data_IF_416035796882
#
_entry.id   IF_416035796882
#
_cell.length_a   1.000
_cell.length_b   1.000
_cell.length_c   1.000
_cell.angle_alpha   90.00
_cell.angle_beta   90.00
_cell.angle_gamma   90.00
#
_symmetry.space_group_name_H-M   'P 1'
#
loop_
_entity.id
_entity.type
_entity.pdbx_description
1 polymer ?
#
# COMPACT_ATOMS: atom_id res chain seq x y z
N UNK A 1 -7.09 20.99 31.24
CA UNK A 1 -8.58 19.75 30.81
C UNK A 1 -8.02 18.42 31.02
N UNK A 2 -8.77 17.88 31.09
CA UNK A 2 -8.63 15.90 31.13
C UNK A 2 -8.16 15.76 29.85
N UNK A 3 -7.47 15.27 29.41
CA UNK A 3 -7.03 14.41 28.48
C UNK A 3 -7.73 13.13 28.58
N UNK A 4 -8.72 12.65 28.12
CA UNK A 4 -9.22 11.73 28.29
C UNK A 4 -8.44 10.64 27.33
N UNK A 5 -7.54 9.69 28.32
CA UNK A 5 -6.93 8.83 27.46
C UNK A 5 -7.71 7.58 26.34
N UNK A 6 -7.74 8.03 25.56
CA UNK A 6 -8.23 6.71 24.63
C UNK A 6 -7.96 5.54 24.57
N UNK A 7 -8.04 5.06 25.51
CA UNK A 7 -7.57 2.95 24.86
C UNK A 7 -8.21 2.32 23.69
N UNK A 8 -7.13 1.47 23.67
CA UNK A 8 -7.24 0.72 22.88
C UNK A 8 -8.37 -0.15 22.73
N UNK A 9 -9.54 -0.48 21.62
CA UNK A 9 -10.84 -1.15 21.46
C UNK A 9 -11.84 -0.27 22.60
N UNK A 10 -11.65 1.04 22.71
CA UNK A 10 -12.44 1.84 23.44
C UNK A 10 -13.53 2.80 22.16
N UNK A 11 -14.94 2.79 22.29
CA UNK A 11 -15.73 2.84 21.66
C UNK A 11 -16.05 4.87 21.89
N UNK A 12 -15.82 5.20 20.50
CA UNK A 12 -15.54 6.22 20.15
C UNK A 12 -16.75 7.29 19.37
N UNK A 13 -17.37 8.24 20.22
CA UNK A 13 -17.92 8.98 18.88
C UNK A 13 -17.09 10.91 18.33
N UNK A 14 -17.55 10.82 17.29
CA UNK A 14 -16.69 11.98 17.04
C UNK A 14 -17.78 13.32 17.01
N UNK A 15 -17.44 14.23 17.81
CA UNK A 15 -18.34 15.45 17.62
C UNK A 15 -18.65 16.41 16.81
N UNK A 16 -18.17 16.06 15.96
CA UNK A 16 -18.65 17.14 14.91
C UNK A 16 -19.45 16.43 13.42
N UNK A 17 -19.23 14.96 13.46
CA UNK A 17 -19.89 14.58 12.42
C UNK A 17 -20.68 13.46 12.88
N UNK A 18 -20.95 13.43 13.88
CA UNK A 18 -21.23 11.99 14.66
C UNK A 18 -21.02 10.78 14.31
N UNK A 19 -19.80 10.53 13.72
CA UNK A 19 -19.60 9.05 13.23
C UNK A 19 -18.76 8.38 14.45
N UNK A 20 -19.62 7.02 14.48
CA UNK A 20 -19.08 6.11 15.57
C UNK A 20 -17.51 5.05 15.30
N UNK A 21 -17.07 4.98 16.71
CA UNK A 21 -16.09 3.88 15.61
C UNK A 21 -15.22 3.49 17.57
N UNK A 22 -13.83 2.39 16.98
CA UNK A 22 -13.60 1.89 17.60
C UNK A 22 -12.38 2.03 17.81
N UNK A 23 -11.31 2.64 18.84
CA UNK A 23 -9.85 3.10 19.11
C UNK A 23 -9.03 1.61 18.48
N UNK A 24 -8.33 2.20 17.40
CA UNK A 24 -7.00 0.95 17.08
C UNK A 24 -6.01 1.79 18.06
N UNK A 25 -5.34 2.89 17.72
CA UNK A 25 -4.30 3.25 18.47
C UNK A 25 -4.67 5.02 18.39
N UNK A 26 -3.35 5.26 19.45
CA UNK A 26 -3.32 6.39 19.91
C UNK A 26 -1.77 7.02 20.24
N UNK A 27 -1.44 7.85 19.26
CA UNK A 27 -0.43 8.53 19.04
C UNK A 27 -0.50 10.18 19.39
N UNK A 28 0.29 10.62 20.43
CA UNK A 28 -0.06 12.25 20.97
C UNK A 28 -1.35 12.77 21.05
N UNK A 29 -1.90 13.42 20.50
CA UNK A 29 -3.42 13.38 20.44
C UNK A 29 -3.70 13.32 19.12
N UNK A 30 -3.21 12.21 18.73
CA UNK A 30 -3.76 11.99 17.20
C UNK A 30 -4.27 10.42 17.76
N UNK A 31 -5.68 10.28 17.52
CA UNK A 31 -6.76 9.06 17.85
C UNK A 31 -6.98 7.94 16.50
N UNK A 32 -6.29 6.87 16.15
CA UNK A 32 -7.13 6.10 15.14
C UNK A 32 -7.78 5.40 14.94
N UNK A 33 -8.92 5.61 14.76
CA UNK A 33 -10.43 4.63 14.97
C UNK A 33 -10.57 3.76 13.33
N UNK A 34 -11.08 2.56 13.74
CA UNK A 34 -12.11 1.85 12.66
C UNK A 34 -13.92 2.43 13.11
N UNK A 35 -13.97 3.39 11.73
CA UNK A 35 -15.60 3.57 12.32
C UNK A 35 -16.35 2.03 11.56
N UNK A 36 -17.78 2.64 11.47
CA UNK A 36 -18.28 0.89 11.38
C UNK A 36 -18.64 0.66 9.74
N UNK A 37 -18.02 1.10 8.84
CA UNK A 37 -17.82 0.88 7.43
C UNK A 37 -16.65 0.25 7.06
N UNK A 38 -15.49 -0.15 8.28
CA UNK A 38 -14.63 -0.72 8.28
C UNK A 38 -13.13 0.14 8.00
N UNK A 39 -13.64 1.68 7.20
CA UNK A 39 -12.78 2.46 7.46
C UNK A 39 -11.36 2.81 8.35
N UNK A 40 -10.61 3.47 8.42
CA UNK A 40 -9.61 3.26 9.41
C UNK A 40 -9.42 5.25 9.57
N UNK A 41 -9.35 6.36 10.21
CA UNK A 41 -9.83 7.58 10.38
C UNK A 41 -8.94 7.71 11.50
N UNK A 42 -8.15 8.82 11.21
CA UNK A 42 -7.54 9.72 12.55
C UNK A 42 -7.81 11.15 12.66
N UNK A 43 -8.61 11.12 13.79
CA UNK A 43 -8.95 12.14 14.26
C UNK A 43 -8.18 13.09 15.76
N UNK A 44 -8.08 14.52 16.05
CA UNK A 44 -7.66 14.93 17.04
C UNK A 44 -8.50 14.56 18.47
N UNK A 45 -7.74 13.97 19.61
CA UNK A 45 -8.71 13.38 20.82
C UNK A 45 -9.82 14.70 21.13
N UNK A 46 -9.95 15.77 21.21
CA UNK A 46 -10.82 17.06 21.30
C UNK A 46 -11.73 17.02 20.22
N UNK A 47 -11.67 16.00 19.38
CA UNK A 47 -13.10 15.61 18.51
C UNK A 47 -13.78 14.89 18.42
N UNK A 48 -13.20 13.69 19.80
CA UNK A 48 -13.58 12.66 20.24
C UNK A 48 -14.39 12.40 21.27
N UNK A 49 -15.56 11.85 21.56
CA UNK A 49 -16.17 11.40 23.38
C UNK A 49 -16.27 9.75 22.79
N UNK A 50 -16.16 9.80 24.49
CA UNK A 50 -16.64 8.45 24.57
C UNK A 50 -18.39 7.65 24.45
N UNK A 51 -18.73 6.63 23.50
CA UNK A 51 -19.75 6.10 22.47
C UNK A 51 -20.27 6.31 23.79
N UNK A 52 -21.97 6.83 24.02
CA UNK A 52 -22.80 6.26 24.92
C UNK A 52 -22.95 4.37 24.71
N UNK A 53 -23.89 3.80 25.95
CA UNK A 53 -23.64 2.69 25.90
C UNK A 53 -24.74 2.03 24.84
N UNK A 54 -25.77 2.63 24.24
CA UNK A 54 -26.63 2.00 22.88
C UNK A 54 -25.77 2.07 21.89
N UNK A 55 -24.86 3.24 22.11
CA UNK A 55 -23.95 3.59 20.42
C UNK A 55 -22.47 2.13 20.80
N UNK A 56 -22.24 2.09 21.61
CA UNK A 56 -21.08 1.32 22.10
C UNK A 56 -21.47 -0.43 22.28
N UNK A 57 -22.94 -0.51 22.33
CA UNK A 57 -23.61 -1.74 22.20
C UNK A 57 -23.34 -2.08 20.19
N UNK A 58 -23.74 -1.06 19.67
CA UNK A 58 -23.84 -1.04 18.17
C UNK A 58 -22.45 -1.78 17.42
N UNK A 59 -21.00 -1.38 18.26
CA UNK A 59 -19.99 -1.18 18.15
C UNK A 59 -19.64 -2.60 18.47
N UNK A 60 -20.25 -3.60 19.26
CA UNK A 60 -19.81 -4.48 20.14
C UNK A 60 -18.83 -5.81 19.18
N UNK A 61 -19.92 -6.28 17.97
CA UNK A 61 -19.12 -7.40 17.08
C UNK A 61 -17.97 -6.67 17.01
N UNK A 62 -17.60 -5.27 16.38
CA UNK A 62 -16.58 -4.84 15.74
C UNK A 62 -15.20 -5.18 16.75
N UNK A 63 -16.09 -4.56 18.11
CA UNK A 63 -14.82 -4.68 19.48
C UNK A 63 -13.87 -6.02 19.30
N UNK A 64 -15.01 -6.98 19.44
CA UNK A 64 -14.94 -8.42 19.55
C UNK A 64 -13.81 -8.51 18.86
N UNK A 65 -14.30 -8.23 17.64
CA UNK A 65 -13.48 -8.92 15.93
C UNK A 65 -11.71 -8.00 16.42
N UNK A 66 -12.11 -7.11 16.68
CA UNK A 66 -10.01 -6.23 16.96
C UNK A 66 -9.87 -6.82 18.11
N UNK A 67 -10.41 -7.24 19.13
CA UNK A 67 -10.02 -7.96 20.23
C UNK A 67 -9.05 -8.97 19.75
N UNK A 68 -9.71 -9.99 19.33
CA UNK A 68 -9.56 -11.63 18.53
C UNK A 68 -8.28 -11.29 17.74
N UNK A 69 -8.49 -9.95 16.63
CA UNK A 69 -7.17 -9.87 15.96
C UNK A 69 -6.08 -9.00 16.32
N UNK A 70 -6.25 -8.34 17.76
CA UNK A 70 -5.58 -7.50 18.30
C UNK A 70 -4.53 -8.43 19.12
N UNK A 71 -4.96 -9.96 19.78
CA UNK A 71 -4.65 -10.62 20.32
C UNK A 71 -3.35 -11.32 19.39
N UNK A 72 -3.25 -11.17 18.31
CA UNK A 72 -2.68 -11.20 17.37
C UNK A 72 -1.20 -10.23 17.48
N UNK A 73 -0.53 -9.99 18.84
CA UNK A 73 0.69 -9.02 19.10
C UNK A 73 1.00 -8.68 17.50
N UNK A 74 1.40 -7.62 17.43
CA UNK A 74 2.26 -6.84 16.05
C UNK A 74 2.68 -7.74 15.08
N UNK A 75 1.80 -8.43 13.90
CA UNK A 75 2.90 -9.11 13.24
C UNK A 75 3.86 -7.87 12.55
N UNK A 76 4.99 -8.22 13.05
CA UNK A 76 6.10 -8.19 12.25
C UNK A 76 5.50 -8.77 10.97
N UNK A 77 5.65 -7.83 10.36
CA UNK A 77 4.33 -8.12 9.27
C UNK A 77 4.51 -10.02 8.29
N UNK A 78 3.37 -10.91 8.90
CA UNK A 78 3.60 -11.79 7.89
C UNK A 78 3.93 -11.71 6.73
N UNK A 79 5.25 -12.07 6.37
CA UNK A 79 5.67 -12.09 5.08
C UNK A 79 4.08 -12.78 3.82
N UNK A 80 2.94 -11.76 3.73
CA UNK A 80 2.11 -12.29 2.82
C UNK A 80 2.42 -14.14 2.19
N UNK A 81 1.83 -14.87 1.90
CA UNK A 81 1.78 -16.31 1.73
C UNK A 81 2.21 -16.04 0.51
N UNK A 82 3.52 -16.27 0.16
CA UNK A 82 4.09 -16.23 -1.46
C UNK A 82 3.18 -16.88 -2.13
N UNK A 83 2.39 -18.26 -2.34
CA UNK A 83 1.72 -18.85 -3.37
C UNK A 83 0.29 -17.78 -3.29
N UNK A 84 0.08 -17.24 -2.19
CA UNK A 84 -1.47 -16.59 -2.42
C UNK A 84 -1.25 -15.41 -3.03
N UNK A 85 0.07 -14.40 -2.87
CA UNK A 85 0.65 -13.49 -3.80
C UNK A 85 0.80 -13.70 -4.85
N UNK A 86 1.14 -14.79 -5.69
CA UNK A 86 1.12 -14.76 -6.96
C UNK A 86 -0.07 -15.08 -7.05
N UNK A 87 -1.11 -16.00 -6.87
CA UNK A 87 -2.52 -16.53 -7.22
C UNK A 87 -2.65 -14.99 -7.38
N UNK A 88 -3.01 -13.95 -7.12
CA UNK A 88 -4.02 -12.75 -6.85
C UNK A 88 -2.81 -11.75 -8.41
N UNK A 89 -1.71 -12.19 -8.21
CA UNK A 89 -0.62 -11.19 -9.21
C UNK A 89 -1.12 -11.70 -10.87
N UNK A 90 -1.44 -13.24 -10.61
CA UNK A 90 -1.67 -13.91 -11.79
C UNK A 90 -3.18 -13.71 -12.26
N UNK A 91 -4.39 -13.55 -11.40
CA UNK A 91 -5.64 -12.99 -11.40
C UNK A 91 -5.68 -11.62 -11.85
N UNK A 92 -4.58 -10.70 -11.76
CA UNK A 92 -4.65 -9.46 -11.89
C UNK A 92 -4.07 -9.39 -13.47
N UNK A 93 -3.42 -9.95 -13.52
CA UNK A 93 -2.11 -10.28 -15.22
C UNK A 93 -3.61 -10.65 -16.43
N UNK A 94 -4.44 -11.51 -15.30
CA UNK A 94 -5.09 -12.29 -16.46
C UNK A 94 -6.51 -11.80 -16.56
N UNK A 95 -6.71 -10.47 -15.65
CA UNK A 95 -7.85 -9.77 -15.82
C UNK A 95 -7.66 -8.55 -16.98
N UNK A 96 -6.41 -8.13 -17.47
CA UNK A 96 -6.03 -7.34 -17.61
C UNK A 96 -5.71 -7.80 -19.40
N UNK A 97 -5.02 -9.32 -19.74
CA UNK A 97 -5.05 -9.84 -20.32
C UNK A 97 -6.68 -10.42 -21.74
N UNK A 98 -7.63 -10.52 -20.41
CA UNK A 98 -8.78 -10.56 -21.35
C UNK A 98 -9.60 -9.14 -21.90
N UNK A 99 -9.00 -8.19 -21.08
CA UNK A 99 -9.56 -7.31 -22.48
C UNK A 99 -8.96 -6.60 -22.94
N UNK A 100 -7.39 -6.50 -22.82
CA UNK A 100 -6.43 -6.75 -23.63
C UNK A 100 -5.47 -7.11 -23.80
N UNK A 101 -5.57 -8.33 -24.63
CA UNK A 101 -4.70 -9.60 -24.81
C UNK A 101 -2.99 -9.11 -24.59
N UNK A 102 -2.63 -8.26 -25.90
CA UNK A 102 -1.19 -7.51 -26.02
C UNK A 102 -0.95 -6.53 -24.77
N UNK A 103 -1.74 -6.08 -23.79
CA UNK A 103 -1.58 -5.13 -23.06
C UNK A 103 -0.95 -6.10 -22.00
N UNK A 104 -1.78 -7.33 -21.75
CA UNK A 104 -1.41 -7.87 -20.53
C UNK A 104 0.09 -8.85 -20.93
N UNK A 105 0.10 -9.48 -22.13
CA UNK A 105 1.87 -9.63 -22.09
C UNK A 105 2.84 -8.84 -22.54
N UNK A 106 2.55 -7.57 -22.45
CA UNK A 106 3.56 -6.98 -22.45
C UNK A 106 3.46 -6.22 -21.41
N UNK A 107 2.92 -6.63 -19.98
CA UNK A 107 2.90 -6.49 -18.49
C UNK A 107 3.34 -7.57 -17.98
N UNK A 108 3.16 -8.79 -18.70
CA UNK A 108 3.98 -9.63 -18.18
C UNK A 108 5.48 -9.57 -18.43
N UNK A 109 5.44 -9.63 -19.49
CA UNK A 109 6.66 -9.58 -19.77
C UNK A 109 8.19 -8.87 -19.33
N UNK A 110 7.36 -7.32 -18.46
CA UNK A 110 7.76 -6.25 -18.18
C UNK A 110 8.16 -6.39 -17.14
N UNK A 111 6.96 -6.87 -16.21
CA UNK A 111 6.53 -7.37 -14.78
C UNK A 111 7.96 -8.96 -14.43
N UNK A 112 7.75 -9.29 -15.56
CA UNK A 112 9.14 -10.36 -14.89
C UNK A 112 10.81 -9.96 -15.37
N UNK A 113 10.63 -8.83 -16.08
CA UNK A 113 12.01 -8.00 -15.83
C UNK A 113 12.48 -7.42 -14.54
N UNK A 114 10.86 -6.69 -14.27
CA UNK A 114 11.59 -6.00 -12.85
C UNK A 114 11.65 -6.93 -11.82
N UNK A 115 10.86 -8.48 -12.06
CA UNK A 115 11.71 -9.10 -10.92
C UNK A 115 12.73 -10.00 -10.64
N UNK A 116 13.24 -9.81 -12.09
CA UNK A 116 15.18 -10.09 -11.98
C UNK A 116 15.97 -9.03 -11.59
N UNK A 117 15.38 -8.08 -11.62
CA UNK A 117 16.16 -6.97 -10.96
C UNK A 117 15.79 -7.10 -9.39
N UNK A 118 14.83 -7.19 -8.56
CA UNK A 118 13.97 -6.74 -7.19
C UNK A 118 14.35 -8.18 -6.52
N UNK A 119 14.67 -9.11 -7.41
CA UNK A 119 14.36 -10.69 -6.25
C UNK A 119 13.57 -11.09 -6.98
N UNK A 120 12.77 -12.00 -7.49
CA UNK A 120 11.46 -12.73 -7.59
C UNK A 120 10.91 -13.54 -6.02
N UNK A 121 10.82 -12.70 -4.68
CA UNK A 121 10.21 -13.10 -3.48
C UNK A 121 9.08 -12.40 -2.83
N UNK A 122 7.86 -12.93 -3.44
CA UNK A 122 6.36 -12.66 -3.10
C UNK A 122 6.63 -12.53 -1.45
N UNK A 123 5.67 -11.87 -1.31
CA UNK A 123 5.26 -11.10 -0.27
C UNK A 123 6.63 -10.31 0.93
N UNK A 124 7.80 -10.29 0.09
CA UNK A 124 9.14 -9.72 0.64
C UNK A 124 9.71 -8.53 -0.50
N UNK A 125 9.85 -9.02 -1.58
CA UNK A 125 10.48 -8.26 -2.61
C UNK A 125 9.05 -7.31 -3.08
N UNK A 126 8.48 -7.92 -3.11
CA UNK A 126 7.02 -7.24 -3.99
C UNK A 126 6.01 -8.28 -3.36
N UNK A 127 4.88 -7.24 -3.81
CA UNK A 127 3.76 -7.90 -3.50
C UNK A 127 2.55 -7.23 -4.61
N UNK A 128 1.11 -8.06 -3.64
CA UNK A 128 -0.25 -7.17 -4.13
C UNK A 128 -0.77 -6.53 -3.44
N UNK A 129 -0.85 -4.91 -3.53
CA UNK A 129 -2.18 -4.03 -2.75
C UNK A 129 -3.31 -4.98 -2.37
N UNK A 130 -3.98 -5.24 -1.29
CA UNK A 130 -5.15 -5.71 -0.92
C UNK A 130 -6.14 -5.44 -1.80
N UNK A 131 -6.83 -6.35 -2.62
CA UNK A 131 -8.22 -6.05 -3.87
C UNK A 131 -9.69 -4.97 -2.58
N UNK A 132 -9.22 -4.67 -1.54
CA UNK A 132 -10.00 -3.91 -0.77
C UNK A 132 -9.06 -2.63 -0.87
N UNK A 133 -8.21 -2.33 -1.70
CA UNK A 133 -7.36 -1.01 -1.84
C UNK A 133 -8.15 -0.46 -2.75
N UNK A 134 -8.43 0.96 -2.98
CA UNK A 134 -8.95 1.93 -4.14
C UNK A 134 -8.20 1.70 -5.73
N UNK A 135 -6.62 0.85 -5.57
CA UNK A 135 -5.86 0.86 -6.43
C UNK A 135 -5.39 -0.80 -5.83
N UNK A 136 -5.99 -1.92 -6.61
CA UNK A 136 -4.79 -2.97 -6.12
C UNK A 136 -4.47 -3.02 -7.23
N UNK A 137 -3.04 -3.13 -7.27
CA UNK A 137 -1.88 -3.79 -8.20
C UNK A 137 -0.64 -4.09 -7.39
N UNK A 138 0.10 -4.97 -8.58
CA UNK A 138 1.27 -5.37 -7.89
C UNK A 138 2.75 -4.21 -7.86
N UNK A 139 3.10 -3.68 -6.45
CA UNK A 139 4.45 -3.12 -6.15
C UNK A 139 5.97 -4.12 -5.61
N UNK A 140 6.66 -3.27 -6.32
CA UNK A 140 8.04 -3.26 -5.60
C UNK A 140 8.07 -2.70 -4.29
N UNK A 141 8.92 -3.39 -3.59
CA UNK A 141 9.15 -3.01 -2.25
C UNK A 141 10.90 -2.66 -2.11
N UNK A 142 11.32 -1.81 -0.97
CA UNK A 142 12.66 -1.80 -1.23
C UNK A 142 13.34 -1.86 0.32
N UNK A 143 14.25 -2.38 0.47
CA UNK A 143 15.06 -2.81 1.94
C UNK A 143 15.07 -1.01 2.88
N UNK A 144 14.63 -0.53 3.78
CA UNK A 144 14.99 0.89 4.17
C UNK A 144 15.57 -0.07 5.79
N UNK A 145 17.23 0.47 5.05
CA UNK A 145 17.90 -0.42 6.63
C UNK A 145 17.94 0.47 7.44
N UNK A 146 17.49 2.17 7.49
CA UNK A 146 17.15 2.65 8.86
C UNK A 146 16.24 1.85 9.82
N UNK A 147 14.95 1.87 8.95
CA UNK A 147 13.97 1.43 9.72
C UNK A 147 13.59 -0.29 9.65
N UNK A 148 14.46 -1.00 9.33
CA UNK A 148 14.90 -2.16 9.03
C UNK A 148 12.94 -2.98 8.69
N UNK A 149 13.18 -2.36 7.49
CA UNK A 149 11.15 -2.87 6.82
C UNK A 149 11.40 -2.93 5.39
N UNK A 150 10.93 -3.97 5.25
CA UNK A 150 10.51 -3.60 3.16
C UNK A 150 9.39 -2.13 3.24
N UNK A 151 9.32 -1.78 2.52
CA UNK A 151 8.30 -0.42 2.37
C UNK A 151 8.32 -0.50 0.84
N UNK A 152 6.97 -0.03 0.30
CA UNK A 152 6.39 0.40 -1.19
C UNK A 152 6.98 1.07 -1.36
N UNK A 153 7.71 1.15 -2.93
CA UNK A 153 8.59 2.04 -3.46
C UNK A 153 8.11 2.35 -4.91
N UNK A 154 7.62 1.22 -5.82
CA UNK A 154 6.91 1.28 -6.98
C UNK A 154 5.59 0.46 -7.32
N UNK A 155 4.88 1.23 -7.51
CA UNK A 155 3.22 0.71 -7.77
C UNK A 155 3.18 0.62 -9.47
N UNK A 156 2.46 -0.21 -9.60
CA UNK A 156 2.13 -0.50 -11.50
C UNK A 156 0.71 -1.01 -11.49
N UNK A 157 0.19 0.34 -11.69
CA UNK A 157 -1.00 0.06 -12.08
C UNK A 157 -1.33 -0.16 -13.84
N UNK A 158 -1.35 -1.06 -14.28
CA UNK A 158 -1.68 -2.39 -15.90
C UNK A 158 -3.15 -1.83 -15.80
N UNK A 159 -3.55 -1.84 -17.47
CA UNK A 159 -4.73 -1.53 -18.08
C UNK A 159 -4.59 -1.62 -19.28
N UNK A 160 -5.37 -0.58 -19.92
CA UNK A 160 -5.11 -0.39 -21.39
C UNK A 160 -3.73 0.05 -21.49
N UNK A 161 -3.65 1.07 -20.25
CA UNK A 161 -1.92 1.79 -20.79
C UNK A 161 -1.34 1.15 -19.26
N UNK A 162 -0.21 1.59 -19.27
CA UNK A 162 0.89 0.94 -17.89
C UNK A 162 0.61 2.58 -16.96
N UNK A 163 0.31 2.32 -15.69
CA UNK A 163 0.76 3.82 -15.00
C UNK A 163 1.62 3.27 -13.64
N UNK A 164 3.31 3.77 -13.93
CA UNK A 164 3.68 3.47 -12.80
C UNK A 164 4.19 4.65 -11.87
N UNK A 165 3.96 4.13 -10.97
CA UNK A 165 4.15 5.19 -9.42
C UNK A 165 5.08 4.60 -8.93
N UNK A 166 6.09 6.07 -8.78
CA UNK A 166 7.17 5.90 -7.83
C UNK A 166 7.08 7.19 -7.05
N UNK A 167 7.51 6.16 -5.49
CA UNK A 167 7.86 7.49 -4.50
C UNK A 167 9.10 8.31 -4.55
N UNK A 168 9.09 9.86 -4.13
CA UNK A 168 10.25 10.19 -4.53
C UNK A 168 11.56 10.03 -3.82
N UNK A 169 11.60 9.97 -2.48
CA UNK A 169 11.90 9.34 -1.73
C UNK A 169 13.40 8.42 -1.99
N UNK A 170 12.56 7.39 -3.21
CA UNK A 170 13.26 5.98 -3.70
C UNK A 170 13.88 6.37 -5.67
N UNK A 171 13.39 7.88 -5.60
CA UNK A 171 13.81 7.88 -6.77
C UNK A 171 15.47 8.58 -7.12
N UNK A 172 16.12 7.56 -7.97
CA UNK A 172 17.78 8.27 -8.18
C UNK A 172 17.39 9.51 -8.90
N UNK A 173 18.54 10.72 -8.72
CA UNK A 173 18.83 11.25 -9.52
C UNK A 173 19.05 11.08 -10.90
N UNK A 174 18.44 12.54 -11.27
CA UNK A 174 18.19 12.38 -12.97
C UNK A 174 17.17 11.37 -13.67
N UNK A 175 16.63 10.72 -12.60
CA UNK A 175 15.72 9.61 -13.38
C UNK A 175 14.15 10.28 -13.38
N UNK A 176 14.06 11.77 -13.06
CA UNK A 176 12.73 12.58 -13.06
C UNK A 176 12.25 12.69 -14.09
N UNK A 177 12.52 12.65 -15.06
CA UNK A 177 12.08 12.79 -16.73
C UNK A 177 11.49 11.99 -17.47
N UNK A 178 11.74 10.35 -16.45
CA UNK A 178 11.24 8.98 -16.87
C UNK A 178 9.96 9.16 -16.02
N UNK A 179 9.85 10.01 -15.07
CA UNK A 179 8.52 9.85 -14.15
C UNK A 179 8.00 11.91 -14.21
N UNK A 180 7.27 12.02 -15.72
CA UNK A 180 7.28 13.46 -15.68
C UNK A 180 6.11 13.61 -15.06
N UNK A 181 5.02 12.88 -14.57
CA UNK A 181 3.97 13.47 -13.68
C UNK A 181 4.57 13.58 -12.43
N UNK A 182 4.12 14.89 -11.60
CA UNK A 182 4.55 15.32 -10.57
C UNK A 182 3.39 15.09 -9.54
N UNK A 183 3.85 14.92 -7.96
CA UNK A 183 2.80 14.85 -6.68
C UNK A 183 2.25 13.36 -7.18
N UNK A 184 2.58 12.53 -7.65
CA UNK A 184 1.50 10.89 -7.23
C UNK A 184 1.65 10.88 -6.07
N UNK A 185 0.87 9.93 -5.50
CA UNK A 185 0.77 9.37 -4.34
C UNK A 185 0.37 10.03 -2.86
N UNK A 186 -0.24 10.85 -3.26
CA UNK A 186 -0.54 12.35 -2.69
C UNK A 186 0.26 13.24 -2.17
N UNK A 187 1.42 13.42 -3.15
CA UNK A 187 2.43 14.46 -3.69
C UNK A 187 3.97 14.01 -2.92
N UNK A 188 3.49 12.36 -2.37
CA UNK A 188 4.68 11.94 -2.21
C UNK A 188 5.80 11.12 -3.30
N UNK A 189 4.99 10.90 -5.04
CA UNK A 189 5.46 10.25 -5.74
C UNK A 189 4.98 11.13 -7.08
N UNK A 190 6.27 10.41 -8.05
CA UNK A 190 5.60 10.67 -8.90
C UNK A 190 5.63 9.54 -10.11
N UNK A 191 4.65 9.90 -11.34
CA UNK A 191 4.04 8.80 -12.32
C UNK A 191 4.53 8.90 -13.45
N UNK A 192 4.63 8.11 -14.67
CA UNK A 192 4.39 7.78 -15.63
C UNK A 192 3.15 6.95 -16.31
N UNK A 193 2.79 7.28 -17.28
CA UNK A 193 1.67 6.93 -18.47
C UNK A 193 2.59 6.28 -19.74
N UNK A 194 2.64 4.77 -19.80
CA UNK A 194 3.18 4.21 -20.94
C UNK A 194 1.68 3.28 -21.89
N UNK A 195 2.06 4.06 -22.62
CA UNK A 195 1.26 3.09 -23.62
C UNK A 195 2.06 1.73 -24.15
N UNK A 196 1.53 0.24 -23.48
CA UNK A 196 1.80 -0.81 -23.87
C UNK A 196 2.65 -0.79 -25.63
N UNK A 197 2.09 -0.07 -26.72
CA UNK A 197 2.04 -0.04 -28.19
C UNK A 197 3.21 0.10 -28.50
N UNK A 198 4.07 1.53 -27.58
CA UNK A 198 5.54 2.10 -27.94
C UNK A 198 5.93 1.66 -26.88
N UNK A 199 5.52 0.74 -26.36
CA UNK A 199 7.24 0.14 -24.91
C UNK A 199 7.56 -0.99 -25.75
N UNK A 200 8.40 -1.09 -26.69
CA UNK A 200 9.45 -1.98 -26.83
C UNK A 200 10.48 -2.34 -25.94
N UNK A 201 11.40 -3.25 -26.21
CA UNK A 201 12.27 -3.07 -25.08
C UNK A 201 13.45 -2.19 -24.92
N UNK A 202 13.59 -1.19 -25.77
CA UNK A 202 14.90 0.08 -25.51
C UNK A 202 14.49 1.16 -25.01
N UNK A 203 12.75 0.79 -25.00
CA UNK A 203 11.99 1.85 -23.83
C UNK A 203 11.71 1.55 -22.61
N UNK A 204 11.72 0.15 -22.73
CA UNK A 204 11.79 -0.72 -21.08
C UNK A 204 13.16 -0.07 -20.40
N UNK A 205 14.22 -0.15 -21.29
CA UNK A 205 15.43 -0.10 -20.73
C UNK A 205 15.86 0.82 -19.47
N UNK A 206 15.32 2.29 -20.06
CA UNK A 206 15.89 2.97 -19.02
C UNK A 206 14.52 3.07 -17.46
N UNK A 207 13.67 2.39 -17.45
CA UNK A 207 13.33 2.12 -16.62
C UNK A 207 13.29 1.13 -15.76
N UNK A 208 14.10 0.01 -16.39
CA UNK A 208 14.86 -1.23 -15.52
C UNK A 208 16.26 -0.83 -15.25
N UNK A 209 16.84 0.03 -15.76
CA UNK A 209 17.63 0.96 -15.15
C UNK A 209 17.80 1.56 -13.92
N UNK A 210 16.88 2.48 -13.95
CA UNK A 210 16.52 3.00 -13.14
C UNK A 210 16.15 1.86 -11.70
N UNK A 211 15.20 1.25 -11.86
CA UNK A 211 15.10 -0.20 -10.67
C UNK A 211 16.17 -0.12 -10.18
N UNK A 212 17.10 -0.67 -11.34
CA UNK A 212 18.26 -1.73 -10.43
C UNK A 212 19.14 -0.67 -10.31
N UNK A 213 19.11 0.83 -10.26
CA UNK A 213 19.94 2.03 -9.09
C UNK A 213 19.19 2.02 -7.90
N UNK A 214 17.74 1.86 -7.89
CA UNK A 214 17.47 1.47 -6.48
C UNK A 214 17.82 0.47 -5.68
N UNK A 215 17.90 -0.72 -6.53
CA UNK A 215 18.14 -1.65 -5.54
C UNK A 215 19.73 -1.82 -5.05
N UNK A 216 20.43 -1.32 -5.99
CA UNK A 216 21.95 -1.06 -5.60
C UNK A 216 21.95 -0.07 -4.58
N UNK A 217 21.52 0.42 -4.36
CA UNK A 217 21.23 1.98 -3.35
C UNK A 217 20.60 1.51 -1.62
N UNK A 218 19.69 0.53 -2.15
CA UNK A 218 18.55 -0.18 -1.31
C UNK A 218 18.73 -1.78 -0.93
N UNK A 219 20.18 -2.06 -1.31
CA UNK A 219 20.42 -3.40 -0.84
C UNK A 219 20.29 -4.43 -0.18
N UNK A 220 19.34 -4.87 0.07
CA UNK A 220 19.41 -6.01 1.37
C UNK A 220 20.76 -6.87 1.56
N UNK A 221 21.25 -6.53 2.46
CA UNK A 221 22.60 -7.05 3.09
C UNK A 221 22.10 -8.06 4.16
N UNK A 222 21.20 -9.65 3.54
CA UNK A 222 20.73 -10.06 4.41
C UNK A 222 21.93 -11.20 5.18
#
# INVERSE_FOLDING_TARGET
>A
METYKFEPYSAVRNILNKSLGVVIKTVGDNVTVIVKNGGRMTFKAQYLEPATEAEAASLKEMTEQLKKDGGRKGTTGKIADPELVRIECDKYIRHIALRYPKSGEAFKVFWSELLAIAGDLPGKTWEMKPGSSSNPCPVLKVYNAPTQKWVYCLNLLAGWALRMEIKKEFLPSGCEALFPIDNALFGAGRAVELNYKDFPPEKRQPYLDCVKAIYKTHAYKG
#
